data_IF_216970884403
#
_entry.id   IF_216970884403
#
_cell.length_a   1.000
_cell.length_b   1.000
_cell.length_c   1.000
_cell.angle_alpha   90.00
_cell.angle_beta   90.00
_cell.angle_gamma   90.00
#
_symmetry.space_group_name_H-M   'P 1'
#
loop_
_entity.id
_entity.type
_entity.pdbx_description
1 polymer ?
#
# COMPACT_ATOMS: atom_id res chain seq x y z
N UNK A 1 -8.68 -18.95 -16.91
CA UNK A 1 -9.29 -17.66 -16.44
C UNK A 1 -8.78 -17.96 -14.81
N UNK A 2 -8.09 -16.33 -14.18
CA UNK A 2 -8.09 -17.11 -12.33
C UNK A 2 -9.64 -16.67 -12.01
N UNK A 3 -9.56 -17.51 -10.48
CA UNK A 3 -10.47 -17.06 -9.87
C UNK A 3 -10.89 -15.52 -9.07
N UNK A 4 -9.53 -15.42 -8.86
CA UNK A 4 -9.44 -14.05 -8.18
C UNK A 4 -8.85 -13.02 -9.01
N UNK A 5 -8.82 -11.52 -8.74
CA UNK A 5 -7.85 -10.72 -9.19
C UNK A 5 -7.14 -9.91 -8.15
N UNK A 6 -6.24 -9.96 -7.79
CA UNK A 6 -5.41 -9.24 -6.15
C UNK A 6 -4.41 -7.77 -6.69
N UNK A 7 -4.86 -7.26 -6.51
CA UNK A 7 -4.22 -5.74 -6.92
C UNK A 7 -3.40 -5.70 -5.53
N UNK A 8 -1.75 -4.79 -5.91
CA UNK A 8 -0.80 -5.02 -5.09
C UNK A 8 -0.47 -3.69 -4.96
N UNK A 9 -0.16 -2.74 -4.26
CA UNK A 9 0.63 -1.71 -3.59
C UNK A 9 1.81 -1.89 -2.57
N UNK A 10 3.04 -1.81 -2.87
CA UNK A 10 4.01 -2.54 -2.04
C UNK A 10 5.17 -1.73 -1.77
N UNK A 11 6.19 -1.64 -0.91
CA UNK A 11 7.44 -1.10 -0.69
C UNK A 11 8.40 -1.09 -1.25
N UNK A 12 8.63 -2.69 -1.59
CA UNK A 12 9.99 -3.41 -2.25
C UNK A 12 9.55 -4.74 -2.61
N UNK A 13 10.38 -5.16 -3.89
CA UNK A 13 10.30 -6.52 -4.62
C UNK A 13 10.26 -7.52 -3.59
N UNK A 14 11.14 -7.16 -2.25
CA UNK A 14 11.30 -8.43 -1.51
C UNK A 14 10.08 -8.89 -0.47
N UNK A 15 9.32 -7.79 -0.10
CA UNK A 15 8.28 -7.76 0.14
C UNK A 15 6.75 -8.65 -0.83
N UNK A 16 6.76 -8.01 -2.14
CA UNK A 16 6.05 -8.62 -3.12
C UNK A 16 6.61 -10.20 -3.14
N UNK A 17 7.49 -10.70 -3.18
CA UNK A 17 7.89 -12.22 -2.93
C UNK A 17 7.12 -12.70 -1.85
N UNK A 18 7.49 -12.17 -0.81
CA UNK A 18 6.73 -12.61 0.46
C UNK A 18 5.27 -12.59 0.60
N UNK A 19 4.72 -11.75 0.13
CA UNK A 19 3.01 -11.63 -0.02
C UNK A 19 2.84 -12.98 -0.86
N UNK A 20 3.04 -12.53 -2.20
CA UNK A 20 2.94 -13.90 -3.05
C UNK A 20 3.06 -15.20 -2.77
N UNK A 21 4.29 -15.52 -2.06
CA UNK A 21 4.31 -16.59 -1.02
C UNK A 21 3.50 -17.48 -0.10
N UNK A 22 3.00 -16.17 0.63
CA UNK A 22 1.73 -16.31 1.57
C UNK A 22 0.07 -16.22 0.79
N UNK A 23 0.33 -15.38 -0.52
CA UNK A 23 -1.00 -15.71 -1.12
C UNK A 23 -1.27 -17.07 -2.06
N UNK A 24 0.42 -17.85 -2.45
CA UNK A 24 -0.11 -19.23 -2.72
C UNK A 24 -0.53 -19.82 -1.91
N UNK A 25 0.17 -19.85 -0.32
CA UNK A 25 -0.62 -20.70 0.82
C UNK A 25 -1.75 -20.74 1.11
N UNK A 26 -2.06 -19.35 1.16
CA UNK A 26 -4.11 -18.58 2.09
C UNK A 26 -5.08 -19.60 0.35
N UNK A 27 -4.39 -19.35 -0.86
CA UNK A 27 -5.16 -19.78 -1.90
C UNK A 27 -4.66 -20.92 -2.42
N UNK A 28 -4.63 -22.23 -1.96
CA UNK A 28 -3.99 -23.37 -1.93
C UNK A 28 -4.80 -24.16 -2.87
N UNK A 29 -5.93 -23.91 -3.11
CA UNK A 29 -7.09 -24.49 -3.68
C UNK A 29 -7.55 -23.56 -4.41
N UNK A 30 -7.39 -22.25 -5.30
CA UNK A 30 -7.77 -21.39 -5.90
C UNK A 30 -6.74 -20.75 -6.68
N UNK A 31 -6.86 -20.49 -7.74
CA UNK A 31 -6.35 -19.60 -8.89
C UNK A 31 -6.45 -17.72 -8.93
N UNK A 32 -5.28 -17.23 -8.23
CA UNK A 32 -5.27 -15.72 -8.61
C UNK A 32 -4.49 -15.43 -9.39
N UNK A 33 -4.54 -13.77 -9.95
CA UNK A 33 -3.98 -13.11 -10.98
C UNK A 33 -3.40 -11.69 -9.82
N UNK A 34 -1.98 -11.87 -9.43
CA UNK A 34 -1.58 -10.67 -8.85
C UNK A 34 -1.25 -9.57 -9.25
N UNK A 35 -1.55 -8.32 -9.65
CA UNK A 35 -1.32 -7.07 -10.50
C UNK A 35 -0.88 -6.05 -9.57
N UNK A 36 0.06 -5.36 -9.88
CA UNK A 36 0.99 -4.70 -9.29
C UNK A 36 0.77 -3.00 -9.44
N UNK A 37 -0.27 -2.41 -8.73
CA UNK A 37 -0.80 -1.27 -8.71
C UNK A 37 0.61 0.18 -8.84
N UNK A 38 1.67 -0.38 -7.87
CA UNK A 38 2.66 0.94 -7.79
C UNK A 38 3.81 0.01 -7.91
N UNK A 39 5.13 0.59 -8.34
CA UNK A 39 5.02 1.84 -8.92
C UNK A 39 4.16 2.00 -10.17
N UNK A 40 3.44 2.64 -10.38
CA UNK A 40 2.90 3.10 -12.08
C UNK A 40 4.21 2.77 -13.41
N UNK A 41 3.82 2.45 -14.17
CA UNK A 41 4.79 1.69 -15.29
C UNK A 41 4.80 3.28 -16.09
N UNK A 42 5.56 3.65 -15.90
CA UNK A 42 5.56 5.07 -16.41
C UNK A 42 6.73 5.11 -17.85
N UNK A 43 5.69 5.26 -18.90
CA UNK A 43 6.67 5.08 -20.16
C UNK A 43 7.88 4.35 -20.51
N UNK A 44 7.34 3.25 -21.39
CA UNK A 44 7.78 2.91 -22.51
C UNK A 44 9.50 2.34 -23.11
N UNK A 45 10.50 3.39 -22.11
CA UNK A 45 11.92 2.96 -22.39
C UNK A 45 12.63 3.24 -20.83
N UNK A 46 12.08 3.26 -19.78
CA UNK A 46 12.39 3.02 -18.89
C UNK A 46 12.39 1.88 -17.87
N UNK A 47 12.64 0.87 -17.39
CA UNK A 47 12.80 -0.31 -16.93
C UNK A 47 11.12 0.43 -15.66
N UNK A 48 10.18 -0.35 -16.24
CA UNK A 48 9.44 -0.80 -15.07
C UNK A 48 9.60 -1.84 -13.94
N UNK A 49 9.58 -0.60 -12.79
CA UNK A 49 10.29 -1.26 -12.04
C UNK A 49 10.52 -0.61 -10.42
N UNK A 50 10.82 -1.10 -9.13
CA UNK A 50 11.25 -0.36 -8.14
C UNK A 50 13.04 0.80 -8.29
N UNK A 51 12.53 2.05 -9.42
CA UNK A 51 13.68 2.35 -9.55
C UNK A 51 14.02 3.57 -8.66
N UNK A 52 14.80 4.12 -8.92
CA UNK A 52 15.69 4.72 -7.64
C UNK A 52 14.78 5.83 -7.21
N UNK A 53 13.78 6.35 -7.63
CA UNK A 53 12.46 7.61 -7.54
C UNK A 53 11.42 6.57 -6.88
N UNK A 54 11.05 5.36 -7.11
CA UNK A 54 9.81 4.45 -6.44
C UNK A 54 9.70 3.30 -5.71
N UNK A 55 10.82 3.59 -5.07
CA UNK A 55 11.10 2.70 -3.94
C UNK A 55 11.02 2.87 -2.60
N UNK A 56 10.49 1.61 -1.24
CA UNK A 56 10.37 2.10 -0.01
C UNK A 56 8.78 2.80 0.17
N UNK A 57 8.01 2.82 1.47
CA UNK A 57 6.88 3.71 1.80
C UNK A 57 6.63 4.66 1.27
N UNK A 58 7.95 5.46 0.61
CA UNK A 58 7.57 6.94 0.22
C UNK A 58 6.55 6.46 -1.72
N UNK A 59 6.82 5.18 -1.95
CA UNK A 59 5.69 5.49 -3.21
C UNK A 59 4.54 4.43 -2.60
N UNK A 60 4.57 4.16 -1.27
CA UNK A 60 2.74 3.55 -1.03
C UNK A 60 2.10 4.83 -0.80
N UNK A 61 3.02 6.05 -0.51
CA UNK A 61 2.49 7.50 0.02
C UNK A 61 1.91 8.05 -1.02
N UNK A 62 2.90 7.99 -2.30
CA UNK A 62 2.58 8.80 -3.42
C UNK A 62 1.23 8.21 -3.92
N UNK A 63 0.98 6.60 -4.12
CA UNK A 63 -0.19 6.09 -5.01
C UNK A 63 -1.28 6.15 -4.30
N UNK A 64 -1.31 6.33 -2.59
CA UNK A 64 -2.45 6.80 -1.50
C UNK A 64 -2.66 8.01 -2.01
N UNK A 65 -1.84 9.11 -2.40
CA UNK A 65 -2.29 10.56 -2.99
C UNK A 65 -2.48 10.79 -3.87
N UNK A 66 -2.18 9.71 -5.03
CA UNK A 66 -2.79 10.12 -6.36
C UNK A 66 -3.84 9.35 -6.73
N UNK A 67 -4.50 8.32 -5.70
CA UNK A 67 -6.06 7.59 -6.03
C UNK A 67 -6.82 9.23 -5.20
N UNK A 68 -6.43 9.94 -4.04
CA UNK A 68 -7.42 11.07 -3.81
C UNK A 68 -7.65 11.73 -4.44
N UNK A 69 -6.17 12.36 -5.59
CA UNK A 69 -6.74 13.45 -5.91
C UNK A 69 -7.10 13.25 -7.63
N UNK A 70 -7.36 11.91 -7.97
CA UNK A 70 -8.54 11.25 -9.31
C UNK A 70 -10.47 12.38 -8.97
N UNK A 71 -10.06 12.80 -7.74
CA UNK A 71 -11.19 13.18 -7.99
C UNK A 71 -12.75 12.04 -7.89
N UNK A 72 -12.33 11.07 -7.56
CA UNK A 72 -13.70 10.33 -7.46
C UNK A 72 -13.16 9.13 -6.55
N UNK A 73 -14.10 8.65 -5.49
CA UNK A 73 -13.89 7.49 -4.38
C UNK A 73 -13.43 6.37 -4.81
N UNK A 74 -12.62 5.79 -3.27
CA UNK A 74 -12.18 4.73 -3.88
C UNK A 74 -13.15 3.39 -4.85
N UNK A 75 -14.23 3.73 -3.95
CA UNK A 75 -15.36 2.84 -4.08
C UNK A 75 -16.10 2.69 -5.50
N UNK A 76 -15.90 3.92 -6.57
CA UNK A 76 -16.36 4.38 -7.34
C UNK A 76 -15.73 4.27 -8.29
N UNK A 77 -14.54 4.05 -7.90
CA UNK A 77 -12.92 4.21 -9.03
C UNK A 77 -12.96 2.65 -10.00
N UNK A 78 -13.47 2.69 -11.40
CA UNK A 78 -13.66 1.56 -12.28
C UNK A 78 -12.56 0.54 -12.47
N UNK A 79 -11.52 1.25 -12.09
CA UNK A 79 -10.14 0.12 -12.24
C UNK A 79 -9.95 -0.26 -11.03
N UNK A 80 -10.29 0.43 -9.90
CA UNK A 80 -10.09 -0.56 -8.77
C UNK A 80 -11.31 -1.84 -8.09
N UNK A 81 -12.42 -1.69 -8.65
CA UNK A 81 -13.39 -2.26 -8.77
C UNK A 81 -13.27 -3.45 -10.14
N UNK A 82 -12.13 -3.78 -10.29
CA UNK A 82 -11.85 -4.67 -10.87
C UNK A 82 -10.76 -5.83 -10.37
N UNK A 83 -10.83 -5.52 -8.74
CA UNK A 83 -10.08 -6.37 -8.27
C UNK A 83 -11.38 -7.09 -6.99
N UNK A 84 -10.83 -8.22 -6.90
CA UNK A 84 -11.60 -8.51 -5.66
C UNK A 84 -10.74 -8.45 -4.35
N UNK A 85 -9.48 -8.16 -4.69
CA UNK A 85 -8.61 -7.53 -2.54
C UNK A 85 -7.97 -7.21 -3.60
N UNK A 86 -7.51 -5.99 -2.83
CA UNK A 86 -6.48 -4.67 -2.99
C UNK A 86 -5.74 -4.84 -1.72
N UNK A 87 -4.27 -5.11 -2.02
CA UNK A 87 -3.55 -5.05 -0.62
C UNK A 87 -2.59 -3.82 -0.81
N UNK A 88 -2.45 -3.24 0.54
CA UNK A 88 -1.84 -2.09 0.88
C UNK A 88 -0.45 -2.62 1.67
N UNK A 89 0.10 -2.68 1.37
CA UNK A 89 1.51 -3.16 2.19
C UNK A 89 2.74 -2.16 2.82
N UNK A 90 2.94 -2.02 4.01
CA UNK A 90 3.94 -1.04 4.66
C UNK A 90 4.64 -1.47 5.69
N UNK A 91 5.68 -1.45 5.73
CA UNK A 91 6.74 -1.92 7.19
C UNK A 91 6.38 -1.10 8.57
N UNK A 92 6.12 -1.97 9.39
CA UNK A 92 6.01 -1.29 11.08
C UNK A 92 6.75 -0.55 10.91
N UNK A 93 8.64 -0.65 10.55
CA UNK A 93 9.18 0.20 11.04
C UNK A 93 9.32 1.69 10.19
N UNK A 94 8.23 1.59 9.38
CA UNK A 94 7.47 3.10 9.04
C UNK A 94 7.02 3.82 10.28
N UNK A 95 6.99 3.70 10.50
CA UNK A 95 6.27 4.41 12.66
C UNK A 95 7.23 5.43 13.04
N UNK A 96 8.44 4.66 12.61
CA UNK A 96 9.81 5.54 13.59
C UNK A 96 10.58 6.41 12.64
N UNK A 97 9.62 6.64 11.32
CA UNK A 97 10.57 7.39 10.16
C UNK A 97 10.04 8.49 10.29
N UNK A 98 10.52 10.14 9.34
CA UNK A 98 9.98 10.88 9.33
C UNK A 98 9.82 11.48 7.54
N UNK A 99 8.37 12.04 7.00
CA UNK A 99 8.27 12.44 5.91
C UNK A 99 9.49 12.91 5.11
N UNK A 100 10.62 13.87 5.39
CA UNK A 100 11.66 14.30 5.19
C UNK A 100 12.80 13.20 4.35
N UNK A 101 12.67 12.09 4.77
CA UNK A 101 13.52 10.41 4.87
C UNK A 101 12.54 10.17 3.55
N UNK A 102 11.68 9.85 3.47
CA UNK A 102 11.03 10.01 1.69
C UNK A 102 11.13 10.92 0.90
N UNK A 103 11.88 12.01 0.81
CA UNK A 103 11.34 13.33 -0.17
C UNK A 103 9.61 13.60 0.05
N UNK A 104 9.06 14.18 1.14
CA UNK A 104 7.74 14.40 1.18
C UNK A 104 8.20 15.69 2.05
N UNK A 105 7.90 16.56 1.41
CA UNK A 105 8.42 17.87 1.69
C UNK A 105 7.33 18.45 2.42
N UNK A 106 5.81 17.90 1.96
CA UNK A 106 4.75 18.77 2.27
C UNK A 106 3.55 17.87 2.35
N UNK A 107 3.66 16.76 3.84
CA UNK A 107 2.62 15.38 3.88
C UNK A 107 1.59 16.52 4.41
N UNK A 108 0.13 15.65 3.90
CA UNK A 108 -1.22 16.01 4.12
C UNK A 108 -1.45 15.81 5.91
N UNK A 109 -0.51 15.09 6.45
CA UNK A 109 -0.69 15.39 8.22
C UNK A 109 0.53 15.27 8.36
N UNK A 110 1.19 15.27 9.30
CA UNK A 110 2.21 15.49 10.55
C UNK A 110 2.34 14.61 11.18
N UNK A 111 2.01 13.03 10.87
CA UNK A 111 1.74 11.97 11.74
C UNK A 111 2.61 10.65 12.00
N UNK A 112 3.74 11.17 11.62
CA UNK A 112 5.06 10.22 11.33
C UNK A 112 5.94 10.82 12.09
N UNK A 113 6.91 10.78 13.07
CA UNK A 113 6.60 9.07 13.78
C UNK A 113 5.68 8.98 14.68
N UNK A 114 4.81 7.79 14.66
CA UNK A 114 3.80 7.77 15.81
C UNK A 114 4.61 6.17 16.30
N UNK A 115 5.72 5.60 16.15
CA UNK A 115 5.63 4.23 17.29
C UNK A 115 5.49 4.53 18.64
N UNK A 116 4.69 3.20 19.31
CA UNK A 116 4.44 3.31 20.60
C UNK A 116 5.24 2.10 21.34
N UNK A 117 4.90 2.36 22.60
CA UNK A 117 5.89 1.41 23.45
C UNK A 117 5.23 -0.05 22.66
N UNK A 118 6.14 -1.17 22.77
CA UNK A 118 6.18 -2.45 22.81
C UNK A 118 6.64 -3.01 23.70
N UNK A 119 6.11 -4.19 24.48
CA UNK A 119 4.82 -4.19 23.93
C UNK A 119 3.27 -3.73 24.45
N UNK A 120 1.98 -3.55 24.11
CA UNK A 120 1.96 -4.89 22.41
C UNK A 120 1.96 -4.09 21.45
N UNK A 121 2.83 -4.67 20.87
CA UNK A 121 3.29 -4.12 19.17
C UNK A 121 2.04 -3.35 18.14
N UNK A 122 1.13 -4.06 18.50
CA UNK A 122 -0.48 -3.99 17.97
C UNK A 122 -0.87 -1.76 17.87
N UNK A 123 -0.36 -1.49 18.91
CA UNK A 123 -0.39 0.21 19.45
C UNK A 123 0.03 0.62 18.35
N UNK A 124 1.18 0.20 17.88
CA UNK A 124 1.87 0.56 16.49
C UNK A 124 1.56 0.77 15.64
N UNK A 125 0.99 -0.67 14.87
CA UNK A 125 0.25 -1.08 14.29
C UNK A 125 -0.56 -0.15 13.85
N UNK A 126 -1.78 -0.44 14.60
CA UNK A 126 -3.39 0.58 14.94
C UNK A 126 -2.69 2.38 14.46
N UNK A 127 -1.83 2.85 14.74
CA UNK A 127 -1.14 4.06 14.80
C UNK A 127 -0.91 4.67 13.32
N UNK A 128 -0.01 3.11 12.74
CA UNK A 128 0.51 3.18 11.04
C UNK A 128 -1.00 3.10 10.18
N UNK A 129 -2.20 1.92 10.99
CA UNK A 129 -3.33 2.34 9.85
C UNK A 129 -3.84 3.58 9.89
N UNK A 130 -4.20 4.46 10.81
CA UNK A 130 -4.59 5.98 10.78
C UNK A 130 -3.60 6.70 10.09
N UNK A 131 -2.29 6.42 9.74
CA UNK A 131 -1.43 7.52 8.83
C UNK A 131 -1.55 6.46 7.56
N UNK A 132 -1.97 5.76 6.98
CA UNK A 132 -2.57 4.96 6.09
C UNK A 132 -3.90 5.71 5.51
N UNK A 133 -5.03 5.58 6.95
CA UNK A 133 -6.16 6.04 6.22
C UNK A 133 -6.21 7.67 6.21
N UNK A 134 -5.36 8.65 6.58
CA UNK A 134 -4.84 9.90 6.24
C UNK A 134 -4.61 10.13 5.35
N UNK A 135 -3.08 9.15 4.20
CA UNK A 135 -2.82 9.62 3.00
C UNK A 135 -3.94 9.01 2.38
N UNK A 136 -5.12 8.53 1.94
CA UNK A 136 -6.41 7.94 1.57
C UNK A 136 -7.57 8.91 1.95
N UNK A 137 -7.06 9.89 2.31
CA UNK A 137 -8.12 10.85 2.97
C UNK A 137 -9.21 10.03 3.68
N UNK A 138 -9.43 9.14 4.37
CA UNK A 138 -9.99 7.98 4.99
C UNK A 138 -10.30 8.18 6.33
N UNK A 139 -11.40 8.51 7.36
CA UNK A 139 -11.77 8.46 8.88
C UNK A 139 -11.54 7.39 9.51
N UNK A 140 -12.02 6.20 8.86
CA UNK A 140 -12.46 5.14 9.58
C UNK A 140 -11.68 3.79 9.89
N UNK A 141 -12.33 3.43 8.64
CA UNK A 141 -11.27 2.04 7.88
C UNK A 141 -11.13 2.14 6.03
N UNK A 142 -10.53 1.23 5.43
CA UNK A 142 -10.54 1.09 4.19
C UNK A 142 -11.94 0.27 3.88
N UNK A 143 -12.62 0.89 2.82
CA UNK A 143 -13.29 0.43 2.29
C UNK A 143 -13.58 -1.12 1.13
N UNK A 144 -13.81 -1.99 1.75
CA UNK A 144 -13.99 -3.22 0.38
C UNK A 144 -13.68 -2.63 -0.99
N UNK A 145 -12.69 -3.26 -1.60
CA UNK A 145 -12.29 -4.83 -1.44
C UNK A 145 -10.48 -4.52 -1.05
N UNK A 146 -10.60 -3.10 0.19
CA UNK A 146 -9.15 -3.17 0.52
C UNK A 146 -8.74 -3.76 1.69
N UNK A 147 -7.16 -4.47 2.05
CA UNK A 147 -6.70 -4.58 2.95
C UNK A 147 -5.41 -4.65 3.43
N UNK A 148 -5.13 -3.80 4.08
CA UNK A 148 -3.57 -3.27 5.12
C UNK A 148 -2.87 -5.01 5.65
N UNK A 149 -1.59 -4.77 4.81
CA UNK A 149 -0.64 -5.36 4.88
C UNK A 149 0.57 -5.07 6.12
N UNK A 150 0.71 -4.70 7.62
CA UNK A 150 1.46 -4.23 8.03
C UNK A 150 2.13 -5.24 8.82
N UNK A 151 3.78 -5.92 8.20
CA UNK A 151 4.16 -7.23 9.02
C UNK A 151 4.78 -6.94 10.14
#
# INVERSE_FOLDING_TARGET
MSDYRIGLVVEGITDRIVIESALNKIFADHTYTLIQLQPELSDGLNKGGFGSTGSGWGGVYQWCRQMVNMDITLQENLFLQKFDIIIIHLDADVAEKNYQQANIANPVKNDLPCVQPCPPASHTIQALEQVVLGWLSLKEQLPEPFVMCIP
#
